data_IF_737073845316
#
_entry.id   IF_737073845316
#
_cell.length_a   1.000
_cell.length_b   1.000
_cell.length_c   1.000
_cell.angle_alpha   90.00
_cell.angle_beta   90.00
_cell.angle_gamma   90.00
#
_symmetry.space_group_name_H-M   'P 1'
#
loop_
_entity.id
_entity.type
_entity.pdbx_description
1 polymer ?
#
# COMPACT_ATOMS: atom_id res chain seq x y z
N UNK A 1 -6.88 -20.02 1.47
CA UNK A 1 -5.93 -18.97 1.45
C UNK A 1 -6.23 -17.80 2.50
N UNK A 2 -4.87 -18.17 2.81
CA UNK A 2 -4.32 -17.39 4.41
C UNK A 2 -4.73 -15.48 4.00
N UNK A 3 -5.90 -15.03 4.84
CA UNK A 3 -5.84 -13.53 4.64
C UNK A 3 -4.89 -12.52 4.93
N UNK A 4 -4.16 -11.60 3.64
CA UNK A 4 -3.10 -10.73 3.95
C UNK A 4 -3.06 -10.08 5.69
N UNK A 5 -4.05 -9.66 6.16
CA UNK A 5 -4.05 -9.06 7.30
C UNK A 5 -4.03 -9.90 8.55
N UNK A 6 -4.11 -11.43 7.94
CA UNK A 6 -3.20 -12.60 8.83
C UNK A 6 -2.02 -12.40 8.72
N UNK A 7 -1.61 -12.78 7.37
CA UNK A 7 -0.09 -12.62 7.01
C UNK A 7 0.66 -11.53 7.58
N UNK A 8 0.07 -10.24 7.68
CA UNK A 8 0.76 -8.97 8.33
C UNK A 8 0.92 -9.30 9.90
N UNK A 9 0.14 -9.71 10.75
CA UNK A 9 -0.06 -10.31 12.13
C UNK A 9 1.07 -10.88 12.13
N UNK A 10 1.40 -11.96 11.37
CA UNK A 10 2.41 -13.13 11.35
C UNK A 10 3.73 -12.55 11.47
N UNK A 11 3.58 -11.82 10.34
CA UNK A 11 5.06 -10.45 9.81
C UNK A 11 5.37 -9.74 10.76
N UNK A 12 4.81 -9.44 11.19
CA UNK A 12 4.87 -8.43 12.62
C UNK A 12 5.38 -9.13 14.15
N UNK A 13 5.44 -10.45 14.25
CA UNK A 13 5.12 -11.20 15.68
C UNK A 13 6.59 -10.85 16.46
N UNK A 14 7.68 -11.33 15.46
CA UNK A 14 9.18 -11.24 16.01
C UNK A 14 9.81 -9.97 16.12
N UNK A 15 9.88 -9.03 15.34
CA UNK A 15 10.73 -7.47 14.82
C UNK A 15 9.78 -6.56 14.07
N UNK A 16 9.67 -5.56 14.19
CA UNK A 16 9.47 -4.73 12.91
C UNK A 16 9.34 -5.05 11.92
N UNK A 17 8.97 -4.83 11.00
CA UNK A 17 9.24 -4.87 9.31
C UNK A 17 9.37 -3.77 8.56
N UNK A 18 10.01 -3.06 7.64
CA UNK A 18 10.16 -2.67 6.70
C UNK A 18 8.90 -2.54 5.78
N UNK A 19 8.06 -1.29 5.61
CA UNK A 19 6.78 -0.97 4.58
C UNK A 19 7.30 0.19 3.39
N UNK A 20 7.53 -0.47 2.95
CA UNK A 20 7.73 1.15 1.58
C UNK A 20 6.15 1.57 1.10
N UNK A 21 6.50 2.30 0.89
CA UNK A 21 5.16 3.31 0.43
C UNK A 21 5.15 2.64 -1.39
N UNK A 22 3.87 2.64 -1.51
CA UNK A 22 3.32 2.18 -3.07
C UNK A 22 2.16 2.36 -3.65
N UNK A 23 2.42 3.60 -4.60
CA UNK A 23 0.49 4.78 -4.93
C UNK A 23 -0.08 3.70 -6.06
N UNK A 24 0.70 2.91 -6.80
CA UNK A 24 0.02 1.88 -7.38
C UNK A 24 0.92 0.60 -7.92
N UNK A 25 0.12 -0.47 -8.75
CA UNK A 25 0.50 -1.84 -8.93
C UNK A 25 2.16 -2.07 -9.29
N UNK A 26 2.41 -0.97 -10.00
CA UNK A 26 3.80 -1.27 -10.67
C UNK A 26 4.84 -0.96 -9.15
N UNK A 27 5.13 0.07 -8.54
CA UNK A 27 5.70 0.28 -7.21
C UNK A 27 5.52 -0.90 -6.22
N UNK A 28 3.95 -1.74 -6.11
CA UNK A 28 3.86 -2.62 -4.79
C UNK A 28 4.53 -3.84 -5.81
N UNK A 29 4.86 -4.19 -7.31
CA UNK A 29 5.17 -5.32 -7.61
C UNK A 29 6.75 -4.99 -7.51
N UNK A 30 7.47 -3.89 -7.54
CA UNK A 30 9.02 -3.65 -7.57
C UNK A 30 9.43 -3.98 -5.77
N UNK A 31 8.61 -3.18 -4.98
CA UNK A 31 8.65 -3.96 -3.49
C UNK A 31 8.67 -5.06 -3.26
N UNK A 32 7.38 -5.68 -3.96
CA UNK A 32 7.55 -7.33 -4.14
C UNK A 32 9.00 -8.20 -4.38
N UNK A 33 9.30 -7.77 -5.94
CA UNK A 33 10.57 -8.03 -6.39
C UNK A 33 11.86 -7.70 -5.39
N UNK A 34 11.89 -6.95 -4.64
CA UNK A 34 13.19 -5.99 -3.40
C UNK A 34 12.89 -7.00 -2.20
N UNK A 35 11.99 -8.33 -2.32
CA UNK A 35 11.64 -8.68 -0.83
C UNK A 35 11.20 -8.16 0.14
N UNK A 36 10.03 -7.16 -0.03
CA UNK A 36 9.88 -6.81 1.20
C UNK A 36 8.23 -7.67 1.07
N UNK A 37 7.76 -7.97 2.81
CA UNK A 37 6.66 -8.67 3.09
C UNK A 37 5.39 -7.90 2.74
N UNK A 38 5.50 -6.35 2.74
CA UNK A 38 4.33 -5.97 2.51
C UNK A 38 4.90 -4.54 2.31
N UNK A 39 3.69 -3.68 1.84
CA UNK A 39 3.84 -2.87 1.08
C UNK A 39 2.78 -1.28 2.11
N UNK A 40 2.43 -0.47 2.10
CA UNK A 40 1.66 0.67 2.16
C UNK A 40 1.19 1.91 1.69
N UNK A 41 -0.28 1.89 1.16
CA UNK A 41 -0.81 2.51 -0.03
C UNK A 41 -0.39 3.65 0.36
N UNK A 42 0.10 4.91 0.07
CA UNK A 42 0.53 5.91 0.63
C UNK A 42 -0.73 6.94 -0.11
N UNK A 43 -1.31 7.68 0.73
CA UNK A 43 -2.44 8.72 0.61
C UNK A 43 -1.83 9.63 -0.47
N UNK A 44 -1.08 10.16 0.43
CA UNK A 44 -0.66 11.66 -0.70
C UNK A 44 0.25 11.22 -1.74
N UNK A 45 1.12 10.12 -2.11
CA UNK A 45 1.30 9.69 -3.06
C UNK A 45 0.05 9.09 -4.09
N UNK A 46 -1.12 8.72 -3.68
CA UNK A 46 -2.10 8.33 -4.45
C UNK A 46 -2.78 10.08 -5.30
N UNK A 47 -2.68 10.51 -4.19
CA UNK A 47 -3.57 11.76 -4.07
C UNK A 47 -2.60 12.55 -5.80
N UNK A 48 -1.13 12.66 -5.76
CA UNK A 48 -0.42 13.21 -6.58
C UNK A 48 0.17 12.27 -7.60
N UNK A 49 0.06 11.32 -7.62
CA UNK A 49 0.51 10.58 -8.40
C UNK A 49 -0.48 9.61 -9.67
N UNK A 50 -1.09 9.44 -8.72
CA UNK A 50 -2.39 9.14 -9.40
C UNK A 50 -3.89 10.24 -9.78
N UNK A 51 -3.83 10.85 -8.99
CA UNK A 51 -5.46 11.94 -9.41
C UNK A 51 -4.80 12.82 -9.92
N UNK A 52 -3.39 13.70 -9.59
CA UNK A 52 -3.13 14.63 -9.89
C UNK A 52 -3.52 15.61 -9.32
N UNK A 53 -3.86 15.17 -7.42
CA UNK A 53 -4.56 16.23 -6.50
C UNK A 53 -3.86 16.29 -5.25
N UNK A 54 -4.00 17.71 -4.55
CA UNK A 54 -2.54 17.78 -3.49
C UNK A 54 -3.63 16.77 -2.42
N UNK A 55 -3.10 16.49 -1.49
CA UNK A 55 -3.10 15.34 -0.60
C UNK A 55 -4.32 16.54 0.80
N UNK A 56 -5.31 16.94 0.55
CA UNK A 56 -6.00 17.90 1.44
C UNK A 56 -7.65 16.71 1.75
N UNK A 57 -7.05 15.63 1.78
CA UNK A 57 -8.88 15.04 1.58
C UNK A 57 -9.76 15.00 0.82
N UNK A 58 -9.49 15.32 -0.88
CA UNK A 58 -10.31 15.25 -1.95
C UNK A 58 -10.58 13.79 -2.62
N UNK A 59 -10.18 12.95 -2.22
CA UNK A 59 -9.98 11.43 -2.63
C UNK A 59 -11.15 10.93 -1.43
N UNK A 60 -12.24 9.73 -1.79
CA UNK A 60 -12.67 9.00 -0.94
C UNK A 60 -11.80 7.86 -0.77
N UNK A 61 -13.03 7.32 0.35
CA UNK A 61 -12.80 5.68 0.86
C UNK A 61 -13.28 4.70 -0.73
N UNK A 62 -13.82 4.74 -1.75
CA UNK A 62 -14.20 4.25 -2.85
C UNK A 62 -12.88 3.97 -3.83
N UNK A 63 -11.92 5.29 -4.06
CA UNK A 63 -10.90 5.53 -4.99
C UNK A 63 -9.74 4.92 -4.09
N UNK A 64 -9.89 5.02 -2.59
CA UNK A 64 -8.35 4.12 -1.83
C UNK A 64 -8.98 2.48 -2.33
N UNK A 65 -10.22 1.74 -1.83
CA UNK A 65 -10.15 0.79 -2.02
C UNK A 65 -10.23 0.06 -3.41
N UNK A 66 -10.43 0.53 -4.38
CA UNK A 66 -10.35 0.08 -5.46
C UNK A 66 -8.56 0.28 -6.09
N UNK A 67 -8.02 1.32 -5.74
CA UNK A 67 -6.07 1.44 -5.85
C UNK A 67 -5.94 0.31 -4.60
N UNK A 68 -6.64 -0.14 -3.81
CA UNK A 68 -5.83 -1.37 -2.92
C UNK A 68 -6.36 -3.04 -3.25
N UNK A 69 -7.09 -3.06 -4.40
CA UNK A 69 -7.79 -4.13 -5.11
C UNK A 69 -6.79 -4.66 -5.74
N UNK A 70 -5.88 -3.83 -6.36
CA UNK A 70 -5.43 -4.06 -7.28
C UNK A 70 -4.15 -5.05 -7.07
#
# INVERSE_FOLDING_TARGET
>A
MIPPGTRLRRALTDRPIMIPGAFNALTAKLAERLGFAAVYLSGGALSAGWAGLPDIGLLTQTEFAEQAAV
#
